data_IF_182547926926
#
_entry.id   IF_182547926926
#
_cell.length_a   1.000
_cell.length_b   1.000
_cell.length_c   1.000
_cell.angle_alpha   90.00
_cell.angle_beta   90.00
_cell.angle_gamma   90.00
#
_symmetry.space_group_name_H-M   'P 1'
#
loop_
_entity.id
_entity.type
_entity.pdbx_description
1 polymer ?
#
# COMPACT_ATOMS: atom_id res chain seq x y z
N UNK A 1 -75.91 -25.26 42.71
CA UNK A 1 -75.69 -25.32 41.00
C UNK A 1 -75.72 -23.73 40.81
N UNK A 2 -74.63 -23.65 39.54
CA UNK A 2 -74.46 -22.22 38.84
C UNK A 2 -73.44 -21.08 39.39
N UNK A 3 -72.82 -20.70 38.62
CA UNK A 3 -71.40 -20.46 39.05
C UNK A 3 -70.86 -19.00 39.35
N UNK A 4 -69.50 -18.80 39.66
CA UNK A 4 -68.80 -17.85 39.97
C UNK A 4 -68.28 -17.15 38.20
N UNK A 5 -68.66 -16.02 38.14
CA UNK A 5 -67.69 -15.57 36.75
C UNK A 5 -67.22 -14.11 37.42
N UNK A 6 -65.70 -14.30 37.04
CA UNK A 6 -65.03 -13.27 37.39
C UNK A 6 -64.64 -12.43 36.57
N UNK A 7 -65.16 -11.10 36.17
CA UNK A 7 -64.68 -10.67 35.11
C UNK A 7 -63.15 -10.16 34.97
N UNK A 8 -62.95 -10.60 34.58
CA UNK A 8 -61.07 -10.37 34.00
C UNK A 8 -60.83 -9.27 33.19
N UNK A 9 -60.33 -7.75 33.91
CA UNK A 9 -60.25 -6.79 33.02
C UNK A 9 -58.92 -6.82 33.15
N UNK A 10 -58.38 -6.98 31.54
CA UNK A 10 -57.31 -6.68 31.02
C UNK A 10 -56.98 -5.35 30.89
N UNK A 11 -56.11 -5.17 32.00
CA UNK A 11 -55.04 -4.03 31.41
C UNK A 11 -54.00 -3.86 30.58
N UNK A 12 -54.26 -3.22 29.16
CA UNK A 12 -52.89 -3.44 28.04
C UNK A 12 -52.36 -2.46 28.92
N UNK A 13 -51.28 -2.67 29.24
CA UNK A 13 -50.40 -1.53 29.38
C UNK A 13 -49.15 -1.47 28.35
N UNK A 14 -49.09 0.30 27.51
CA UNK A 14 -48.60 0.48 26.36
C UNK A 14 -46.95 0.64 26.96
N UNK A 15 -45.92 0.14 26.78
CA UNK A 15 -44.67 0.12 27.00
C UNK A 15 -44.16 0.84 26.00
N UNK A 16 -44.15 2.36 26.06
CA UNK A 16 -43.57 3.14 25.23
C UNK A 16 -42.02 2.69 25.15
N UNK A 17 -41.26 1.96 23.85
CA UNK A 17 -40.00 2.25 23.86
C UNK A 17 -39.54 3.33 23.04
N UNK A 18 -38.93 4.04 23.73
CA UNK A 18 -38.05 5.44 23.32
C UNK A 18 -37.07 4.47 22.17
N UNK A 19 -37.08 5.10 21.29
CA UNK A 19 -35.61 4.79 20.42
C UNK A 19 -34.71 6.01 20.73
N UNK A 20 -34.02 6.16 21.37
CA UNK A 20 -32.60 6.89 21.61
C UNK A 20 -31.97 6.38 20.63
N UNK A 21 -31.95 7.63 19.59
CA UNK A 21 -31.02 7.65 18.35
C UNK A 21 -29.56 7.82 18.68
N UNK A 22 -28.44 6.86 18.55
CA UNK A 22 -27.60 7.38 19.22
C UNK A 22 -26.81 7.54 17.97
N UNK A 23 -25.63 8.93 17.90
CA UNK A 23 -25.11 9.04 16.78
C UNK A 23 -24.08 8.44 16.54
N UNK A 24 -23.88 7.73 15.31
CA UNK A 24 -22.81 6.80 15.06
C UNK A 24 -21.66 7.52 14.65
N UNK A 25 -20.67 8.04 15.19
CA UNK A 25 -19.70 8.75 15.03
C UNK A 25 -18.53 8.01 14.63
N UNK A 26 -18.50 8.12 13.07
CA UNK A 26 -17.35 7.28 12.16
C UNK A 26 -16.05 7.68 12.87
N UNK A 27 -15.44 6.50 13.55
CA UNK A 27 -13.97 6.89 13.78
C UNK A 27 -13.21 6.74 12.58
N UNK A 28 -12.42 7.80 12.05
CA UNK A 28 -12.04 7.48 10.95
C UNK A 28 -10.40 6.88 11.72
N UNK A 29 -10.18 5.94 11.02
CA UNK A 29 -9.01 4.97 11.33
C UNK A 29 -7.49 5.88 11.06
N UNK A 30 -6.86 6.01 12.15
CA UNK A 30 -5.52 6.68 12.04
C UNK A 30 -4.67 5.96 10.33
N UNK A 31 -4.04 6.88 9.36
CA UNK A 31 -3.49 5.91 8.42
C UNK A 31 -2.46 5.11 9.12
N UNK A 32 -2.78 3.71 7.84
CA UNK A 32 -1.67 2.87 8.03
C UNK A 32 -0.27 2.81 8.02
N UNK A 33 0.70 3.31 8.67
CA UNK A 33 1.81 3.68 8.27
C UNK A 33 1.87 2.79 6.66
N UNK A 34 2.89 2.99 5.74
CA UNK A 34 3.26 2.98 4.01
C UNK A 34 3.97 3.17 3.61
N UNK A 35 4.97 2.62 3.21
CA UNK A 35 6.07 3.11 2.33
C UNK A 35 5.36 2.70 0.73
N UNK A 36 5.01 3.37 -0.22
CA UNK A 36 4.56 2.87 -1.27
C UNK A 36 5.64 2.92 -2.58
N UNK A 37 5.69 2.14 -3.44
CA UNK A 37 6.42 2.10 -4.65
C UNK A 37 5.80 1.88 -5.88
N UNK A 38 5.40 3.15 -6.68
CA UNK A 38 4.64 2.92 -7.89
C UNK A 38 5.34 2.73 -8.91
N UNK A 39 5.46 1.33 -10.46
CA UNK A 39 5.74 1.64 -11.22
C UNK A 39 4.78 2.68 -11.98
N UNK A 40 4.97 4.01 -12.23
CA UNK A 40 4.43 5.23 -12.90
C UNK A 40 4.51 4.91 -14.79
N UNK A 41 5.75 4.27 -15.00
CA UNK A 41 6.28 4.88 -16.39
C UNK A 41 7.46 3.71 -16.34
N UNK A 42 7.35 3.31 -18.05
CA UNK A 42 8.39 2.43 -18.53
C UNK A 42 8.14 2.71 -20.07
N UNK A 43 10.02 3.56 -20.10
CA UNK A 43 9.69 4.15 -21.98
C UNK A 43 11.15 3.97 -22.28
N UNK A 44 11.41 3.87 -23.18
CA UNK A 44 13.06 3.79 -23.72
C UNK A 44 13.71 5.04 -23.84
N UNK A 45 14.87 4.75 -24.09
CA UNK A 45 16.06 6.07 -23.57
C UNK A 45 17.46 6.06 -24.40
N UNK A 46 17.82 6.55 -24.88
CA UNK A 46 19.44 6.62 -25.09
C UNK A 46 20.42 5.10 -24.51
N UNK A 47 19.96 4.54 -23.00
CA UNK A 47 20.63 3.53 -22.30
C UNK A 47 19.93 2.74 -22.00
N UNK A 48 18.66 2.41 -23.08
CA UNK A 48 17.70 1.11 -22.53
C UNK A 48 16.64 1.51 -22.18
N UNK A 49 16.40 1.14 -21.23
CA UNK A 49 14.60 1.01 -20.38
C UNK A 49 14.72 1.74 -19.45
N UNK A 50 13.89 3.01 -19.26
CA UNK A 50 13.83 4.32 -18.49
C UNK A 50 12.57 4.06 -17.33
N UNK A 51 12.99 3.17 -16.27
CA UNK A 51 11.86 3.18 -15.39
C UNK A 51 11.41 4.45 -14.31
N UNK A 52 10.55 4.61 -14.57
CA UNK A 52 10.33 6.32 -13.62
C UNK A 52 8.88 5.37 -12.21
N UNK A 53 9.23 5.96 -11.61
CA UNK A 53 9.15 5.79 -9.62
C UNK A 53 8.19 6.74 -9.24
N UNK A 54 6.72 6.96 -8.69
CA UNK A 54 6.51 7.51 -8.07
C UNK A 54 6.46 7.01 -6.74
N UNK A 55 7.21 7.26 -5.25
CA UNK A 55 7.28 7.22 -3.76
C UNK A 55 6.28 7.94 -3.16
N UNK A 56 5.86 7.28 -2.23
CA UNK A 56 5.26 8.18 -1.11
C UNK A 56 6.03 7.19 0.03
N UNK A 57 6.19 8.52 1.66
CA UNK A 57 6.84 7.48 2.47
C UNK A 57 6.43 8.05 3.69
N UNK A 58 4.69 7.17 4.27
CA UNK A 58 3.99 7.35 4.91
C UNK A 58 4.49 6.57 6.41
N UNK A 59 5.76 6.19 6.47
CA UNK A 59 5.89 5.63 7.67
C UNK A 59 6.20 6.24 8.86
N UNK A 60 6.12 8.02 8.93
CA UNK A 60 6.11 8.70 10.23
C UNK A 60 7.58 8.78 10.55
N UNK A 61 8.58 8.94 9.79
CA UNK A 61 10.29 9.10 9.75
C UNK A 61 10.65 9.52 8.32
N UNK A 62 11.70 10.38 8.76
CA UNK A 62 12.76 10.24 7.55
C UNK A 62 13.65 9.28 6.97
N UNK A 63 13.42 8.70 5.73
CA UNK A 63 14.48 7.75 5.56
C UNK A 63 15.18 8.54 5.07
N UNK A 64 17.39 8.49 5.88
CA UNK A 64 18.25 9.16 5.08
C UNK A 64 18.65 8.67 3.72
N UNK A 65 18.02 7.22 3.53
CA UNK A 65 18.53 5.94 2.34
C UNK A 65 17.70 4.95 2.12
N UNK A 66 16.86 4.64 1.15
CA UNK A 66 16.07 3.30 0.73
C UNK A 66 16.64 2.93 -0.34
N UNK A 67 16.77 1.93 -0.55
CA UNK A 67 17.25 1.21 -1.70
C UNK A 67 16.83 0.09 -1.77
N UNK A 68 16.44 -0.74 -3.05
CA UNK A 68 15.79 -2.03 -3.30
C UNK A 68 16.65 -2.85 -4.53
N UNK A 69 16.49 -4.05 -4.11
CA UNK A 69 16.66 -5.28 -4.91
C UNK A 69 15.68 -5.32 -5.82
N UNK A 70 16.09 -5.52 -7.00
CA UNK A 70 14.44 -5.69 -8.06
C UNK A 70 15.14 -6.57 -8.86
N UNK A 71 14.16 -7.44 -9.38
CA UNK A 71 14.08 -8.38 -10.09
C UNK A 71 13.76 -8.17 -11.31
N UNK A 72 13.98 -7.70 -12.65
CA UNK A 72 13.12 -7.75 -14.16
C UNK A 72 13.23 -9.39 -14.64
N UNK A 73 11.95 -9.68 -15.36
CA UNK A 73 11.52 -10.49 -15.83
C UNK A 73 11.44 -10.41 -17.18
N UNK A 74 11.26 -11.67 -17.92
CA UNK A 74 11.27 -10.98 -19.55
C UNK A 74 9.62 -11.38 -19.61
N UNK A 75 9.47 -11.49 -20.89
CA UNK A 75 7.99 -12.09 -21.27
C UNK A 75 7.94 -13.36 -21.56
N UNK A 76 9.25 -14.51 -20.60
CA UNK A 76 8.68 -15.86 -20.71
C UNK A 76 8.91 -16.14 -19.38
N UNK A 77 8.57 -14.77 -18.86
CA UNK A 77 8.51 -15.18 -16.71
C UNK A 77 9.62 -15.63 -16.12
N UNK A 78 11.01 -15.39 -17.11
CA UNK A 78 11.88 -16.19 -16.66
C UNK A 78 12.62 -14.46 -16.06
N UNK A 79 13.61 -14.27 -15.38
CA UNK A 79 14.34 -13.68 -14.51
C UNK A 79 15.53 -13.33 -15.15
N UNK A 80 15.29 -11.86 -16.35
CA UNK A 80 15.95 -11.43 -17.12
C UNK A 80 17.77 -11.04 -15.93
N UNK A 81 17.52 -10.43 -15.00
CA UNK A 81 18.64 -9.75 -14.03
C UNK A 81 18.00 -9.34 -12.78
N UNK A 82 18.82 -9.13 -11.82
CA UNK A 82 18.79 -8.60 -10.56
C UNK A 82 19.69 -7.48 -10.97
N UNK A 83 18.58 -6.25 -10.09
CA UNK A 83 19.55 -4.63 -9.85
C UNK A 83 19.32 -3.77 -8.50
N UNK A 84 19.73 -3.12 -8.41
CA UNK A 84 20.05 -2.34 -7.30
C UNK A 84 19.47 -0.84 -7.16
N UNK A 85 17.92 -0.25 -7.60
CA UNK A 85 17.39 1.29 -7.42
C UNK A 85 18.16 1.62 -6.12
N UNK A 86 18.77 3.06 -5.90
CA UNK A 86 18.92 3.60 -5.25
C UNK A 86 18.09 4.94 -5.17
N UNK A 87 16.90 5.12 -4.46
CA UNK A 87 15.51 5.72 -4.31
C UNK A 87 16.47 7.20 -3.43
N UNK A 88 17.72 6.87 -2.75
CA UNK A 88 18.17 8.15 -2.27
C UNK A 88 16.94 8.72 -0.68
N UNK A 89 17.27 9.64 -0.06
CA UNK A 89 16.83 10.08 0.83
C UNK A 89 14.98 10.27 0.41
N UNK A 90 14.33 9.77 1.85
CA UNK A 90 12.43 9.64 1.32
C UNK A 90 11.63 10.90 2.34
N UNK A 91 12.09 12.22 2.60
CA UNK A 91 11.47 12.58 4.27
C UNK A 91 9.60 12.15 4.41
N UNK A 92 9.39 11.90 5.44
CA UNK A 92 8.33 12.00 6.20
C UNK A 92 6.97 12.86 5.19
N UNK A 93 6.09 12.02 4.77
CA UNK A 93 4.86 12.49 4.20
C UNK A 93 5.11 12.55 2.59
N UNK A 94 6.01 12.71 2.22
CA UNK A 94 6.60 13.05 0.85
C UNK A 94 6.27 12.22 -0.17
N UNK A 95 5.98 12.64 -1.17
CA UNK A 95 5.74 12.28 -2.45
C UNK A 95 6.95 12.59 -3.67
N UNK A 96 7.82 11.53 -3.93
CA UNK A 96 9.04 12.05 -5.10
C UNK A 96 8.96 11.05 -6.00
N UNK A 97 9.34 11.41 -6.87
CA UNK A 97 9.60 10.98 -8.57
C UNK A 97 10.72 10.71 -9.32
N UNK A 98 10.95 9.42 -9.10
CA UNK A 98 12.32 9.05 -9.08
C UNK A 98 12.91 8.35 -10.59
N UNK A 99 13.72 8.52 -11.29
CA UNK A 99 14.05 7.54 -12.64
C UNK A 99 15.33 6.99 -12.48
N UNK A 100 15.02 5.75 -13.30
CA UNK A 100 16.46 4.93 -13.64
C UNK A 100 15.99 4.29 -15.00
N UNK A 101 17.40 4.41 -15.17
CA UNK A 101 17.64 4.21 -16.65
C UNK A 101 18.51 2.76 -16.81
N UNK A 102 18.08 1.60 -16.97
CA UNK A 102 18.03 0.33 -16.94
C UNK A 102 19.13 0.18 -18.35
N UNK A 103 20.53 -0.26 -18.20
CA UNK A 103 21.30 -0.25 -19.78
C UNK A 103 21.14 -1.49 -20.06
N UNK A 104 20.93 -1.70 -21.46
CA UNK A 104 21.04 -2.75 -22.60
C UNK A 104 19.20 -3.38 -21.97
N UNK A 105 18.29 -2.80 -21.35
CA UNK A 105 17.14 -3.32 -20.99
C UNK A 105 16.48 -2.58 -22.38
N UNK A 106 15.89 -3.52 -23.60
CA UNK A 106 14.49 -3.35 -23.96
C UNK A 106 13.44 -3.21 -23.03
N UNK A 107 12.46 -1.80 -22.87
CA UNK A 107 11.28 -1.99 -22.16
C UNK A 107 10.09 -2.93 -23.21
N UNK A 108 10.06 -3.12 -23.85
CA UNK A 108 9.22 -3.86 -24.60
C UNK A 108 9.31 -5.40 -24.00
N UNK A 109 10.58 -5.62 -23.68
CA UNK A 109 10.99 -6.80 -23.17
C UNK A 109 10.66 -7.66 -21.47
N UNK A 110 10.23 -6.26 -20.56
CA UNK A 110 10.03 -6.25 -19.07
C UNK A 110 8.73 -6.74 -19.25
N UNK A 111 8.05 -7.60 -18.75
CA UNK A 111 6.85 -8.33 -18.22
C UNK A 111 6.80 -7.96 -17.00
N UNK A 112 7.32 -8.23 -16.10
CA UNK A 112 7.29 -8.06 -14.45
C UNK A 112 8.43 -7.51 -13.82
N UNK A 113 8.30 -6.40 -13.14
CA UNK A 113 9.29 -6.04 -12.21
C UNK A 113 8.74 -6.58 -10.53
N UNK A 114 9.56 -6.96 -10.01
CA UNK A 114 9.91 -7.55 -8.21
C UNK A 114 10.80 -7.00 -7.44
N UNK A 115 10.15 -6.75 -6.34
CA UNK A 115 11.28 -6.08 -4.88
C UNK A 115 11.32 -7.57 -4.47
N UNK A 116 12.46 -7.80 -4.63
CA UNK A 116 13.20 -8.84 -3.88
C UNK A 116 13.53 -8.80 -2.50
N UNK A 117 14.03 -7.73 -2.15
CA UNK A 117 14.79 -6.73 -0.95
C UNK A 117 14.73 -5.79 -0.55
N UNK A 118 15.06 -4.63 0.09
CA UNK A 118 15.56 -3.52 0.71
C UNK A 118 16.79 -3.76 0.78
N UNK A 119 17.82 -3.60 0.20
CA UNK A 119 19.17 -3.39 0.25
C UNK A 119 19.52 -1.93 1.16
N UNK A 120 19.08 -1.42 1.37
CA UNK A 120 18.74 -0.02 2.67
C UNK A 120 17.62 0.24 2.88
N UNK A 121 17.90 0.47 4.41
CA UNK A 121 16.59 1.53 4.90
C UNK A 121 16.83 2.01 5.84
N UNK A 122 17.45 3.36 5.86
CA UNK A 122 17.95 3.84 7.25
C UNK A 122 17.23 4.96 7.40
N UNK A 123 17.52 5.32 8.52
CA UNK A 123 17.00 6.87 9.23
C UNK A 123 16.64 6.95 10.53
N UNK A 124 16.49 8.12 11.29
CA UNK A 124 16.82 8.38 12.63
C UNK A 124 15.47 7.55 13.37
N UNK A 125 15.59 6.97 14.13
CA UNK A 125 14.52 5.89 14.64
C UNK A 125 13.20 5.05 14.17
N UNK A 126 14.18 4.74 12.85
CA UNK A 126 13.90 3.75 11.29
C UNK A 126 14.18 2.50 11.61
N UNK A 127 13.32 1.45 12.09
CA UNK A 127 13.85 0.32 11.98
C UNK A 127 14.01 -0.38 10.68
N UNK A 128 15.54 -1.80 11.37
CA UNK A 128 15.99 -1.92 9.68
C UNK A 128 15.01 -2.99 8.37
N UNK A 129 13.81 -3.25 8.95
CA UNK A 129 13.07 -3.93 8.07
C UNK A 129 11.86 -3.49 7.78
N UNK A 130 11.86 -1.91 8.20
CA UNK A 130 10.76 -1.21 8.31
C UNK A 130 10.17 -0.70 6.50
N UNK A 131 10.99 -0.74 5.62
CA UNK A 131 10.94 -0.08 4.50
C UNK A 131 9.99 -1.38 3.63
N UNK A 132 10.31 -2.85 4.25
CA UNK A 132 9.89 -4.21 3.51
C UNK A 132 8.33 -4.42 3.92
N UNK A 133 8.39 -4.29 5.16
CA UNK A 133 7.03 -4.96 6.28
C UNK A 133 5.79 -4.35 5.77
N UNK A 134 6.10 -2.79 5.50
CA UNK A 134 5.14 -1.80 5.16
C UNK A 134 5.20 -1.45 3.90
N UNK A 135 5.39 -2.44 3.11
CA UNK A 135 5.80 -1.94 1.79
C UNK A 135 4.44 -2.22 1.08
N UNK A 136 3.99 -1.29 0.19
CA UNK A 136 3.04 -1.38 -1.08
C UNK A 136 3.62 -1.21 -2.09
N UNK A 137 3.02 -1.72 -3.63
CA UNK A 137 3.14 -1.59 -4.85
C UNK A 137 2.30 -1.41 -5.71
N UNK A 138 2.20 -0.51 -6.30
CA UNK A 138 1.45 -0.59 -7.60
C UNK A 138 2.18 -0.18 -8.83
N UNK A 139 0.74 -0.10 -9.65
CA UNK A 139 1.67 0.17 -10.98
C UNK A 139 0.39 0.68 -12.36
N UNK A 140 0.99 1.99 -12.86
CA UNK A 140 0.00 2.82 -14.10
C UNK A 140 0.76 1.85 -15.25
N UNK A 141 1.39 0.81 -15.47
CA UNK A 141 2.10 0.90 -16.50
C UNK A 141 1.14 -0.79 -16.91
N UNK A 142 1.57 -1.16 -18.46
CA UNK A 142 1.12 -2.67 -18.46
C UNK A 142 1.86 -3.73 -17.86
N UNK A 143 3.34 -3.52 -17.52
CA UNK A 143 4.14 -3.87 -16.29
C UNK A 143 3.54 -4.71 -15.11
N UNK A 144 3.76 -5.89 -14.83
CA UNK A 144 3.38 -6.31 -13.15
C UNK A 144 4.08 -6.00 -12.42
N UNK A 145 4.17 -4.98 -11.34
CA UNK A 145 4.70 -4.95 -10.14
C UNK A 145 4.29 -5.27 -9.06
N UNK A 146 5.59 -5.72 -8.04
CA UNK A 146 4.72 -6.60 -6.87
C UNK A 146 6.10 -6.54 -5.78
N UNK A 147 5.96 -7.74 -4.95
CA UNK A 147 7.02 -7.89 -4.14
C UNK A 147 7.11 -9.44 -4.34
#
# INVERSE_FOLDING_TARGET
>A
MTSLMTSLRLLTSMLAMSLAMVPAWAQESAPVPALTLELNGAQPSDKGCRLTFVVNNNLGADLSKAAFEIALFNEAGVVDRLTVLDFKELPAGKTKVTRFDLAGTECSKVSRVLINSATECTGTGVEPNACMRKLKTDTKTGIAFGV
#
